data_IF_130494615481
#
_entry.id   IF_130494615481
#
_cell.length_a   1.000
_cell.length_b   1.000
_cell.length_c   1.000
_cell.angle_alpha   90.00
_cell.angle_beta   90.00
_cell.angle_gamma   90.00
#
_symmetry.space_group_name_H-M   'P 1'
#
loop_
_entity.id
_entity.type
_entity.pdbx_description
1 polymer ?
#
# COMPACT_ATOMS: atom_id res chain seq x y z
N UNK A 1 -12.36 3.54 1.19
CA UNK A 1 -11.73 3.55 2.94
C UNK A 1 -10.93 4.79 3.28
N UNK A 2 -10.90 4.60 4.77
CA UNK A 2 -10.30 5.95 5.46
C UNK A 2 -8.71 5.67 5.26
N UNK A 3 -8.65 4.51 5.48
CA UNK A 3 -7.24 4.00 5.78
C UNK A 3 -6.26 4.28 4.34
N UNK A 4 -5.07 5.26 4.69
CA UNK A 4 -3.93 5.90 3.90
C UNK A 4 -3.26 4.20 2.79
N UNK A 5 -3.09 2.98 3.82
CA UNK A 5 -2.86 1.77 3.57
C UNK A 5 -3.81 0.31 3.26
N UNK A 6 -4.55 0.34 2.89
CA UNK A 6 -5.95 -0.57 2.63
C UNK A 6 -5.25 -1.49 2.49
N UNK A 7 -5.61 -3.09 2.87
CA UNK A 7 -5.06 -4.57 2.17
C UNK A 7 -6.02 -5.07 1.98
N UNK A 8 -6.52 -5.58 0.96
CA UNK A 8 -7.93 -5.76 -0.15
C UNK A 8 -7.43 -7.67 -0.16
N UNK A 9 -8.12 -8.17 0.01
CA UNK A 9 -8.11 -9.61 0.32
C UNK A 9 -9.17 -10.36 -1.03
N UNK A 10 -9.09 -10.98 -2.05
CA UNK A 10 -9.86 -11.45 -2.96
C UNK A 10 -9.35 -13.62 -2.68
N UNK A 11 -10.55 -13.52 -2.30
CA UNK A 11 -10.49 -15.17 -2.54
C UNK A 11 -11.10 -15.55 -3.37
N UNK A 12 -10.82 -16.60 -4.14
CA UNK A 12 -11.79 -17.28 -5.43
C UNK A 12 -12.24 -18.56 -5.15
N UNK A 13 -13.13 -19.00 -4.73
CA UNK A 13 -13.38 -20.53 -4.52
C UNK A 13 -14.60 -20.85 -5.64
N UNK A 14 -14.30 -22.27 -5.87
CA UNK A 14 -15.28 -23.16 -6.81
C UNK A 14 -16.44 -23.31 -6.54
N UNK A 15 -17.27 -22.87 -7.21
CA UNK A 15 -18.83 -22.93 -6.81
C UNK A 15 -18.99 -24.54 -7.52
N UNK A 16 -19.54 -25.21 -6.63
CA UNK A 16 -20.33 -26.61 -6.61
C UNK A 16 -21.36 -26.76 -7.09
N UNK A 17 -21.94 -26.89 -8.68
CA UNK A 17 -23.47 -27.26 -8.64
C UNK A 17 -24.22 -28.42 -8.79
N UNK A 18 -23.51 -29.77 -7.88
CA UNK A 18 -24.08 -30.95 -7.42
C UNK A 18 -24.45 -30.56 -6.12
N UNK A 19 -25.72 -31.43 -6.50
CA UNK A 19 -26.93 -31.71 -5.57
C UNK A 19 -26.23 -32.13 -4.04
N UNK A 20 -24.93 -32.75 -3.36
CA UNK A 20 -24.45 -33.40 -3.31
C UNK A 20 -22.95 -32.67 -2.29
N UNK A 21 -22.81 -31.50 -2.93
CA UNK A 21 -21.42 -30.89 -2.72
C UNK A 21 -21.74 -30.07 -1.35
N UNK A 22 -20.68 -30.46 -0.71
CA UNK A 22 -20.85 -29.72 1.27
C UNK A 22 -19.81 -28.70 1.44
N UNK A 23 -19.11 -28.15 0.33
CA UNK A 23 -18.59 -27.28 0.52
C UNK A 23 -17.67 -26.81 -0.38
N UNK A 24 -17.78 -25.43 -0.85
CA UNK A 24 -17.10 -25.01 -1.60
C UNK A 24 -15.50 -24.93 -1.26
N UNK A 25 -14.38 -25.13 -2.49
CA UNK A 25 -13.30 -24.94 -2.15
C UNK A 25 -12.69 -23.81 -2.79
N UNK A 26 -11.63 -23.65 -1.94
CA UNK A 26 -10.75 -22.16 -2.17
C UNK A 26 -9.79 -22.72 -3.20
N UNK A 27 -10.06 -21.90 -4.63
CA UNK A 27 -8.76 -22.14 -5.46
C UNK A 27 -7.85 -20.90 -5.49
N UNK A 28 -8.09 -20.15 -4.81
CA UNK A 28 -6.79 -19.37 -4.75
C UNK A 28 -7.12 -17.72 -4.00
N UNK A 29 -6.14 -17.11 -3.63
CA UNK A 29 -6.21 -15.98 -3.16
C UNK A 29 -5.23 -14.79 -3.94
N UNK A 30 -5.60 -13.55 -3.78
CA UNK A 30 -4.76 -12.38 -4.20
C UNK A 30 -4.69 -11.72 -2.83
N UNK A 31 -3.37 -10.67 -2.24
CA UNK A 31 -3.60 -9.99 -1.71
C UNK A 31 -3.31 -8.55 -2.31
N UNK A 32 -3.99 -7.33 -2.41
CA UNK A 32 -3.59 -6.66 -2.85
C UNK A 32 -3.76 -4.92 -2.33
N UNK A 33 -2.38 -4.05 -2.45
CA UNK A 33 -2.66 -3.05 -1.58
C UNK A 33 -2.63 -1.89 -2.52
N UNK A 34 -3.82 -1.21 -2.73
CA UNK A 34 -4.34 -0.56 -3.26
C UNK A 34 -3.85 1.31 -2.73
N UNK A 35 -3.00 2.26 -4.00
CA UNK A 35 -2.35 3.21 -3.49
C UNK A 35 -3.02 4.13 -4.20
N UNK A 36 -3.36 5.53 -3.62
CA UNK A 36 -3.68 6.13 -4.92
C UNK A 36 -2.90 6.83 -6.14
N UNK A 37 -1.92 6.23 -6.09
CA UNK A 37 -0.34 5.84 -7.29
C UNK A 37 -0.71 5.24 -8.09
N UNK A 38 -1.72 3.80 -7.67
CA UNK A 38 -1.84 2.84 -8.47
C UNK A 38 -2.18 2.89 -10.02
N UNK A 39 -1.73 2.26 -11.07
CA UNK A 39 -1.73 2.27 -12.21
C UNK A 39 -3.82 1.91 -12.67
N UNK A 40 -4.13 3.05 -13.30
CA UNK A 40 -6.16 2.78 -14.26
C UNK A 40 -5.84 1.92 -14.52
N UNK A 41 -4.94 0.73 -15.63
CA UNK A 41 -4.73 0.11 -15.73
C UNK A 41 -4.62 -1.30 -15.35
N UNK A 42 -6.08 -2.18 -15.60
CA UNK A 42 -6.14 -3.51 -14.88
C UNK A 42 -4.62 -4.29 -15.24
N UNK A 43 -4.19 -4.87 -14.05
CA UNK A 43 -2.56 -5.72 -14.11
C UNK A 43 -3.22 -7.01 -13.47
N UNK A 44 -2.04 -8.10 -14.25
CA UNK A 44 -2.38 -9.22 -14.09
C UNK A 44 -1.77 -9.71 -12.59
N UNK A 45 -1.93 -9.93 -12.10
CA UNK A 45 -1.74 -10.89 -10.46
C UNK A 45 -2.01 -12.54 -10.33
N UNK A 46 -0.40 -12.44 -9.71
CA UNK A 46 -0.45 -14.23 -9.50
C UNK A 46 -1.37 -14.77 -8.34
N UNK A 47 -1.88 -15.49 -8.50
CA UNK A 47 -2.64 -16.23 -7.37
C UNK A 47 -1.84 -16.99 -6.08
N UNK A 48 -2.00 -16.94 -4.73
CA UNK A 48 -1.55 -17.61 -3.95
C UNK A 48 -2.33 -18.97 -3.72
N UNK A 49 -2.17 -19.90 -4.05
CA UNK A 49 -2.90 -21.11 -4.78
C UNK A 49 -2.56 -22.29 -3.06
N UNK A 50 -3.53 -22.77 -2.71
CA UNK A 50 -3.22 -23.87 -1.86
C UNK A 50 -2.09 -24.70 -2.59
N UNK A 51 -1.62 -26.11 -1.40
CA UNK A 51 -0.95 -26.71 -2.02
C UNK A 51 -1.83 -28.08 -2.56
N UNK A 52 -2.80 -28.35 -2.18
CA UNK A 52 -3.30 -29.56 -2.68
C UNK A 52 -4.40 -29.40 -3.82
N UNK A 53 -4.00 -27.79 -4.65
CA UNK A 53 -4.81 -27.64 -6.17
C UNK A 53 -3.33 -28.49 -7.51
N UNK A 54 -4.75 -28.78 -8.20
CA UNK A 54 -3.64 -29.25 -9.48
C UNK A 54 -3.26 -28.01 -10.74
N UNK A 55 -3.86 -26.74 -10.43
CA UNK A 55 -3.54 -25.75 -11.30
C UNK A 55 -2.31 -25.20 -10.02
N UNK A 56 -1.23 -24.67 -10.33
CA UNK A 56 -0.29 -23.94 -9.69
C UNK A 56 -0.12 -22.63 -10.24
N UNK A 57 -0.32 -22.14 -11.15
CA UNK A 57 0.11 -20.55 -11.78
C UNK A 57 -0.67 -19.76 -12.34
N UNK A 58 -2.10 -20.07 -11.27
CA UNK A 58 -3.48 -19.31 -11.40
C UNK A 58 -2.93 -17.98 -11.33
N UNK A 59 -3.66 -17.29 -12.61
CA UNK A 59 -3.23 -15.53 -12.47
C UNK A 59 -4.72 -14.73 -12.82
N UNK A 60 -4.85 -13.83 -12.25
CA UNK A 60 -6.03 -13.04 -12.03
C UNK A 60 -5.95 -11.37 -12.50
N UNK A 61 -6.91 -10.98 -13.79
CA UNK A 61 -6.27 -9.87 -13.86
C UNK A 61 -7.40 -8.68 -13.04
N UNK A 62 -7.27 -7.90 -12.79
CA UNK A 62 -7.63 -7.02 -11.77
C UNK A 62 -6.93 -4.81 -12.27
N UNK A 63 -8.27 -4.24 -12.07
CA UNK A 63 -7.84 -2.95 -11.49
C UNK A 63 -7.99 -2.80 -10.01
N UNK A 64 -7.60 -1.84 -9.94
CA UNK A 64 -7.17 -1.86 -8.19
C UNK A 64 -7.08 -0.23 -8.54
N UNK A 65 -8.30 0.39 -7.87
CA UNK A 65 -8.47 2.02 -7.53
C UNK A 65 -8.66 2.44 -6.50
N UNK A 66 -8.04 3.50 -5.45
CA UNK A 66 -8.01 4.35 -4.27
C UNK A 66 -8.16 5.39 -4.96
N UNK A 67 -9.49 6.05 -4.64
CA UNK A 67 -9.66 7.39 -4.81
C UNK A 67 -8.76 8.36 -3.77
N UNK A 68 -8.29 9.61 -4.68
CA UNK A 68 -7.07 10.47 -3.85
C UNK A 68 -7.60 11.05 -2.60
N UNK A 69 -7.57 11.37 -1.56
CA UNK A 69 -8.20 12.09 -0.48
C UNK A 69 -7.58 13.90 -0.88
N UNK A 70 -8.20 14.66 -0.29
CA UNK A 70 -8.47 15.72 -1.01
C UNK A 70 -7.11 17.05 -0.70
N UNK A 71 -6.73 16.30 0.72
CA UNK A 71 -5.52 16.60 1.04
C UNK A 71 -4.03 16.04 0.71
N UNK A 72 -4.41 14.88 0.52
CA UNK A 72 -3.49 14.13 0.22
C UNK A 72 -2.74 14.80 -1.74
N UNK A 73 -1.30 15.19 -1.64
CA UNK A 73 -0.56 15.74 -2.24
C UNK A 73 0.20 14.70 -3.06
N UNK A 74 0.84 13.61 -2.67
CA UNK A 74 1.97 12.44 -2.93
C UNK A 74 1.95 11.58 -2.19
N UNK A 75 2.30 10.32 -2.46
CA UNK A 75 2.64 9.25 -1.36
C UNK A 75 3.34 8.19 -1.95
N UNK A 76 4.41 6.92 -1.25
CA UNK A 76 4.75 7.10 -1.73
C UNK A 76 5.99 5.91 -0.59
N UNK A 77 6.41 4.66 -1.35
CA UNK A 77 8.05 4.15 -0.33
C UNK A 77 8.98 5.19 -0.45
N UNK A 78 9.62 5.77 1.40
CA UNK A 78 10.79 6.39 0.70
C UNK A 78 11.53 6.04 2.51
N UNK A 79 12.96 6.33 2.26
CA UNK A 79 14.01 6.29 3.16
C UNK A 79 13.92 7.47 3.58
N UNK A 80 13.85 7.63 5.09
CA UNK A 80 13.97 8.61 5.91
C UNK A 80 14.99 8.60 7.48
N UNK A 81 15.94 9.42 7.79
CA UNK A 81 15.82 10.06 8.72
C UNK A 81 16.17 11.20 9.04
N UNK A 82 15.36 11.10 10.69
CA UNK A 82 15.42 12.40 11.31
C UNK A 82 15.88 12.60 12.95
N UNK A 83 16.07 13.69 13.22
CA UNK A 83 16.44 14.03 14.65
C UNK A 83 15.23 13.50 15.73
N UNK A 84 13.86 14.52 15.55
CA UNK A 84 13.00 14.33 16.29
C UNK A 84 12.06 12.76 15.66
N UNK A 85 11.68 12.69 14.25
CA UNK A 85 11.21 11.32 13.99
C UNK A 85 11.63 10.79 12.83
N UNK A 86 11.38 9.49 12.81
CA UNK A 86 12.42 8.49 11.95
C UNK A 86 13.45 8.54 12.03
N UNK A 87 13.57 8.46 13.63
CA UNK A 87 15.34 7.69 13.94
C UNK A 87 16.03 6.99 13.45
N UNK A 88 15.86 6.08 12.97
CA UNK A 88 16.25 5.32 11.65
C UNK A 88 15.92 4.96 10.40
N UNK A 89 17.22 4.95 9.86
CA UNK A 89 16.36 4.38 8.36
C UNK A 89 16.23 3.55 8.22
N UNK A 90 15.09 3.00 7.59
CA UNK A 90 13.74 2.33 6.87
C UNK A 90 13.02 3.36 6.05
N UNK A 91 12.92 2.29 5.23
CA UNK A 91 11.81 2.34 4.18
C UNK A 91 10.53 2.52 4.70
N UNK A 92 10.00 3.64 4.88
CA UNK A 92 8.60 3.74 5.68
C UNK A 92 7.52 3.88 4.51
N UNK A 93 6.28 3.72 4.40
CA UNK A 93 4.62 4.24 3.53
C UNK A 93 4.67 5.95 3.99
N UNK A 94 5.11 7.08 3.28
CA UNK A 94 4.80 8.02 3.96
C UNK A 94 3.88 8.57 2.95
N UNK A 95 3.21 10.03 3.53
CA UNK A 95 1.88 10.83 2.71
C UNK A 95 2.18 12.18 3.10
N UNK A 96 2.73 12.85 1.52
CA UNK A 96 2.62 14.13 2.14
C UNK A 96 0.98 14.81 2.06
N UNK A 97 0.14 15.30 3.15
CA UNK A 97 -1.27 15.99 3.30
C UNK A 97 -0.84 17.35 3.12
N UNK A 98 -1.80 18.35 3.13
CA UNK A 98 -2.38 19.77 3.24
C UNK A 98 -2.86 20.13 4.40
N UNK A 99 -2.38 20.48 5.17
CA UNK A 99 -3.23 20.82 6.41
C UNK A 99 -3.66 22.43 5.96
N UNK A 100 -3.19 22.97 5.61
CA UNK A 100 -3.43 24.89 5.46
C UNK A 100 -3.16 25.20 3.94
N UNK A 101 -3.19 26.29 3.64
CA UNK A 101 -2.94 26.80 2.28
C UNK A 101 -1.40 27.08 1.99
N UNK A 102 -1.06 26.84 3.07
CA UNK A 102 0.51 26.95 2.93
C UNK A 102 1.48 26.13 3.91
N UNK A 103 0.79 25.11 4.68
CA UNK A 103 1.10 24.50 6.10
C UNK A 103 0.85 23.19 5.09
N UNK A 104 2.22 22.16 5.45
CA UNK A 104 2.09 20.46 4.66
C UNK A 104 2.84 20.14 5.78
N UNK A 105 2.23 18.66 5.81
CA UNK A 105 3.00 17.68 6.65
C UNK A 105 3.37 16.42 6.13
N UNK A 106 4.17 15.81 6.70
CA UNK A 106 4.83 14.75 5.96
C UNK A 106 4.39 13.57 6.93
N UNK A 107 4.04 12.58 6.86
CA UNK A 107 2.98 11.49 7.65
C UNK A 107 3.82 9.84 7.07
N UNK A 108 3.97 9.45 8.50
CA UNK A 108 3.81 7.71 7.64
C UNK A 108 3.12 7.41 8.28
N UNK A 109 2.67 6.04 7.47
CA UNK A 109 1.68 5.15 8.07
C UNK A 109 2.42 3.80 8.03
N UNK A 110 1.66 2.87 9.04
CA UNK A 110 1.93 1.24 9.09
C UNK A 110 0.10 0.39 8.25
N UNK A 111 0.75 -0.36 7.83
CA UNK A 111 -0.66 -1.38 7.21
C UNK A 111 -1.48 -1.15 7.97
N UNK A 112 -3.00 -0.96 7.67
CA UNK A 112 -4.37 -1.23 8.03
C UNK A 112 -4.31 -0.41 9.12
N UNK A 113 -3.33 0.79 9.07
CA UNK A 113 -3.99 2.00 10.50
C UNK A 113 -4.26 3.19 9.75
N UNK A 114 -5.22 3.55 10.77
CA UNK A 114 -5.67 5.52 9.80
C UNK A 114 -4.61 6.08 10.43
N UNK A 115 -4.22 5.79 11.47
CA UNK A 115 -3.90 7.01 12.11
C UNK A 115 -1.73 6.98 11.75
N UNK A 116 -1.42 8.22 11.61
CA UNK A 116 -0.04 8.26 11.25
C UNK A 116 0.67 7.91 12.72
N UNK A 117 1.63 6.89 12.30
CA UNK A 117 2.51 6.48 13.12
C UNK A 117 3.92 7.72 13.78
N UNK A 118 4.49 8.27 12.85
CA UNK A 118 5.34 9.42 12.87
C UNK A 118 4.84 10.52 11.87
N UNK A 119 4.67 11.70 11.93
CA UNK A 119 4.66 13.10 11.71
C UNK A 119 5.49 13.74 11.91
N UNK A 120 5.45 14.71 10.91
CA UNK A 120 6.45 15.82 11.21
C UNK A 120 5.69 16.97 9.99
N UNK A 121 5.77 18.52 10.26
CA UNK A 121 5.31 19.66 9.45
C UNK A 121 6.50 20.10 9.48
N UNK A 122 6.13 20.41 7.90
CA UNK A 122 7.68 20.79 6.98
C UNK A 122 7.53 22.38 6.80
N UNK A 123 7.00 23.30 8.07
CA UNK A 123 6.95 24.25 8.06
C UNK A 123 8.11 24.86 8.37
N UNK A 124 8.86 26.26 7.62
CA UNK A 124 9.84 26.92 7.85
C UNK A 124 11.35 25.56 6.88
N UNK A 125 11.08 24.44 6.74
CA UNK A 125 11.74 23.38 6.16
C UNK A 125 12.33 23.76 4.55
N UNK A 126 13.62 23.59 3.90
CA UNK A 126 13.70 23.80 2.52
C UNK A 126 14.28 22.38 2.39
N UNK A 127 13.75 22.29 1.19
CA UNK A 127 14.26 21.18 0.38
C UNK A 127 15.12 21.21 -0.89
N UNK A 128 15.68 20.57 -1.12
CA UNK A 128 16.99 20.74 -2.15
C UNK A 128 17.59 19.09 -2.30
N UNK A 129 18.38 19.25 -3.21
CA UNK A 129 18.55 17.92 -4.32
C UNK A 129 20.30 17.73 -3.70
N UNK A 130 20.61 16.44 -3.35
CA UNK A 130 21.91 16.44 -2.48
C UNK A 130 22.26 14.97 -3.03
N UNK A 131 24.04 15.23 -3.17
CA UNK A 131 24.96 13.79 -3.04
C UNK A 131 23.77 12.42 -2.13
N UNK A 132 24.34 11.29 -2.59
CA UNK A 132 23.69 10.20 -1.73
C UNK A 132 24.99 10.36 -0.51
N UNK A 133 24.40 10.08 0.66
CA UNK A 133 25.18 10.33 2.06
C UNK A 133 25.88 8.67 2.13
N UNK A 134 27.00 8.53 2.40
CA UNK A 134 27.79 8.00 2.36
C UNK A 134 27.32 6.78 3.92
N UNK A 135 26.94 5.67 3.50
CA UNK A 135 26.77 4.40 4.79
C UNK A 135 25.18 4.61 5.05
N UNK A 136 24.20 5.09 3.67
CA UNK A 136 22.83 5.60 3.86
C UNK A 136 22.74 4.41 2.33
N UNK A 137 22.07 3.42 2.43
CA UNK A 137 21.63 2.25 1.08
C UNK A 137 20.08 2.47 1.28
N UNK A 138 19.44 2.57 0.10
CA UNK A 138 17.86 2.60 -0.61
C UNK A 138 17.45 3.68 -1.34
#
# INVERSE_FOLDING_TARGET
TTHPRPVVKVKLFTESTGVLALEDKELGRVVLYPTSNSPKSPDLHKMIVPKNSQDSDLKIKLAVRMDKPPHMKHCGYLYALGQKVWKRWKKRYFVLVQVSQYTFAMCSYREKKSEPQELMQLEGYTVDYTAPHTGLQG
#
